data_IF_948430912378
#
_entry.id   IF_948430912378
#
_cell.length_a   1.000
_cell.length_b   1.000
_cell.length_c   1.000
_cell.angle_alpha   90.00
_cell.angle_beta   90.00
_cell.angle_gamma   90.00
#
_symmetry.space_group_name_H-M   'P 1'
#
loop_
_entity.id
_entity.type
_entity.pdbx_description
1 polymer ?
#
# COMPACT_ATOMS: atom_id res chain seq x y z
N UNK A 1 9.16 -6.94 -14.53
CA UNK A 1 10.49 -7.59 -15.46
C UNK A 1 10.87 -6.90 -16.27
N UNK A 2 10.49 -5.51 -16.86
CA UNK A 2 11.36 -4.68 -17.86
C UNK A 2 12.04 -3.83 -16.53
N UNK A 3 11.66 -2.94 -15.51
CA UNK A 3 12.19 -2.71 -14.60
C UNK A 3 13.67 -3.23 -14.07
N UNK A 4 12.92 -4.59 -13.59
CA UNK A 4 14.57 -5.43 -13.32
C UNK A 4 15.51 -5.59 -14.25
N UNK A 5 15.31 -6.08 -15.17
CA UNK A 5 16.33 -5.83 -16.58
C UNK A 5 16.65 -4.21 -16.71
N UNK A 6 16.14 -3.42 -16.85
CA UNK A 6 16.76 -1.87 -16.73
C UNK A 6 17.28 -1.43 -15.91
N UNK A 7 17.34 -1.90 -14.48
CA UNK A 7 18.06 -1.36 -13.71
C UNK A 7 19.13 -2.57 -12.35
N UNK A 8 20.09 -1.89 -11.87
CA UNK A 8 21.51 -2.71 -11.28
C UNK A 8 20.73 -3.04 -9.71
N UNK A 9 20.58 -1.85 -9.40
CA UNK A 9 20.89 -1.39 -7.95
C UNK A 9 19.10 -0.72 -7.19
N UNK A 10 18.15 -0.99 -7.97
CA UNK A 10 17.06 -0.10 -7.69
C UNK A 10 15.97 -1.68 -6.85
N UNK A 11 15.67 -1.55 -6.00
CA UNK A 11 14.65 -2.31 -5.26
C UNK A 11 13.53 -1.91 -5.86
N UNK A 12 12.70 -3.26 -6.67
CA UNK A 12 11.78 -3.11 -6.63
C UNK A 12 10.14 -3.52 -6.46
N UNK A 13 9.51 -2.85 -5.94
CA UNK A 13 8.77 -3.36 -5.04
C UNK A 13 7.00 -3.36 -5.41
N UNK A 14 6.39 -4.28 -5.21
CA UNK A 14 5.13 -4.97 -6.05
C UNK A 14 4.08 -3.43 -4.87
N UNK A 15 3.70 -2.67 -5.29
CA UNK A 15 2.60 -1.89 -4.87
C UNK A 15 1.18 -1.58 -5.77
N UNK A 16 0.22 -2.12 -5.12
CA UNK A 16 0.18 -3.76 -4.68
C UNK A 16 -0.29 -5.08 -5.08
N UNK A 17 -0.04 -6.37 -4.88
CA UNK A 17 -0.37 -7.67 -5.22
C UNK A 17 -1.63 -7.27 -4.41
N UNK A 18 -3.33 -7.52 -5.00
CA UNK A 18 -4.13 -8.14 -3.96
C UNK A 18 -4.41 -8.97 -3.82
N UNK A 19 -4.55 -9.55 -2.33
CA UNK A 19 -4.27 -10.82 -1.62
C UNK A 19 -5.27 -11.74 -2.14
N UNK A 20 -6.64 -11.50 -2.99
CA UNK A 20 -7.94 -12.25 -3.11
C UNK A 20 -7.35 -13.02 -4.29
N UNK A 21 -6.70 -12.74 -5.66
CA UNK A 21 -6.82 -12.70 -6.79
C UNK A 21 -5.91 -13.92 -7.01
N UNK A 22 -5.29 -14.87 -6.53
CA UNK A 22 -4.49 -15.65 -6.21
C UNK A 22 -4.78 -16.51 -5.31
N UNK A 23 -3.97 -17.64 -5.14
CA UNK A 23 -3.71 -18.63 -4.10
C UNK A 23 -2.96 -18.32 -3.32
N UNK A 24 -2.39 -18.43 -1.83
CA UNK A 24 -1.23 -18.24 -1.54
C UNK A 24 0.19 -18.84 -2.21
N UNK A 25 0.06 -20.26 -2.11
CA UNK A 25 1.04 -20.79 -3.43
C UNK A 25 1.53 -20.25 -4.26
N UNK A 26 0.55 -19.34 -5.62
CA UNK A 26 0.93 -18.89 -6.72
C UNK A 26 1.49 -17.49 -6.19
N UNK A 27 1.05 -16.82 -5.06
CA UNK A 27 1.15 -15.83 -4.98
C UNK A 27 3.42 -16.00 -4.68
N UNK A 28 3.48 -16.60 -3.51
CA UNK A 28 4.87 -17.44 -2.97
C UNK A 28 5.34 -17.94 -4.53
N UNK A 29 4.92 -18.26 -4.88
CA UNK A 29 6.16 -19.26 -6.31
C UNK A 29 6.44 -17.90 -7.52
N UNK A 30 5.03 -16.72 -7.53
CA UNK A 30 5.44 -15.44 -8.11
C UNK A 30 6.57 -14.61 -7.79
N UNK A 31 6.43 -14.51 -6.25
CA UNK A 31 7.55 -13.72 -6.01
C UNK A 31 8.91 -14.08 -5.62
N UNK A 32 9.10 -15.32 -5.57
CA UNK A 32 10.06 -16.05 -5.41
C UNK A 32 11.04 -15.52 -7.05
N UNK A 33 9.98 -16.23 -8.16
CA UNK A 33 10.56 -15.92 -9.42
C UNK A 33 11.30 -14.40 -9.52
N UNK A 34 10.50 -13.50 -8.83
CA UNK A 34 10.52 -12.20 -9.42
C UNK A 34 11.86 -11.72 -8.12
N UNK A 35 11.86 -12.39 -6.87
CA UNK A 35 13.52 -12.10 -6.28
C UNK A 35 14.24 -13.30 -6.88
N UNK A 36 14.44 -14.00 -7.61
CA UNK A 36 15.57 -14.17 -8.55
C UNK A 36 15.77 -13.63 -9.68
N UNK A 37 14.87 -13.48 -10.27
CA UNK A 37 15.35 -12.44 -11.70
C UNK A 37 15.60 -11.19 -11.46
N UNK A 38 15.28 -10.73 -10.17
CA UNK A 38 15.73 -9.31 -9.44
C UNK A 38 17.59 -9.18 -9.06
N UNK A 39 17.95 -10.94 -8.61
CA UNK A 39 18.92 -10.99 -7.79
C UNK A 39 18.86 -10.38 -6.43
N UNK A 40 17.96 -10.74 -6.04
CA UNK A 40 17.51 -10.32 -4.37
C UNK A 40 16.66 -8.78 -4.28
N UNK A 41 16.57 -8.30 -5.66
CA UNK A 41 16.09 -6.77 -5.17
C UNK A 41 14.68 -6.89 -5.44
N UNK A 42 13.85 -7.82 -5.20
CA UNK A 42 11.90 -7.60 -5.18
C UNK A 42 11.66 -7.85 -3.64
N UNK A 43 10.68 -6.86 -3.61
CA UNK A 43 10.12 -7.10 -2.58
C UNK A 43 8.93 -7.67 -2.66
N UNK A 44 7.66 -8.10 -2.41
CA UNK A 44 6.20 -8.81 -2.46
C UNK A 44 5.68 -7.58 -1.34
N UNK A 45 4.69 -6.71 -1.84
CA UNK A 45 3.98 -5.67 -1.20
C UNK A 45 2.31 -6.27 -1.62
N UNK A 46 1.81 -6.56 -0.28
CA UNK A 46 0.62 -6.92 -1.12
C UNK A 46 -0.68 -6.20 0.18
N UNK A 47 -1.93 -6.33 -0.33
CA UNK A 47 -2.75 -5.59 0.36
C UNK A 47 -4.73 -6.61 -0.22
N UNK A 48 -5.20 -5.93 1.01
CA UNK A 48 -6.45 -6.43 0.71
C UNK A 48 -7.76 -5.83 -0.34
N UNK A 49 -7.02 -4.55 -0.99
CA UNK A 49 -8.13 -3.85 -1.37
C UNK A 49 -9.44 -3.71 -1.06
N UNK A 50 -10.20 -3.12 -1.06
CA UNK A 50 -12.01 -2.59 -0.85
C UNK A 50 -13.01 -3.60 -0.80
N UNK A 51 -13.73 -4.24 -0.20
CA UNK A 51 -14.79 -4.88 -0.05
C UNK A 51 -15.68 -5.04 -1.44
N UNK A 52 -15.47 -3.57 -2.29
CA UNK A 52 -16.56 -3.17 -2.94
C UNK A 52 -15.89 -3.93 -4.19
N UNK A 53 -14.29 -3.63 -4.57
CA UNK A 53 -13.36 -4.34 -5.70
C UNK A 53 -13.41 -5.30 -5.27
N UNK A 54 -13.06 -6.48 -4.29
CA UNK A 54 -13.11 -7.36 -3.81
C UNK A 54 -14.45 -8.61 -4.42
N UNK A 55 -15.69 -7.70 -4.70
CA UNK A 55 -16.61 -8.50 -4.64
C UNK A 55 -16.67 -8.23 -6.24
N UNK A 56 -16.47 -7.06 -6.70
CA UNK A 56 -16.40 -6.89 -8.18
C UNK A 56 -15.27 -8.12 -9.22
N UNK A 57 -14.23 -8.02 -8.66
CA UNK A 57 -12.94 -8.44 -9.15
C UNK A 57 -12.57 -9.67 -9.14
N UNK A 58 -13.02 -10.73 -7.68
CA UNK A 58 -12.74 -11.82 -7.17
C UNK A 58 -14.07 -12.63 -7.06
N UNK A 59 -15.44 -11.63 -6.93
CA UNK A 59 -16.72 -12.68 -6.93
C UNK A 59 -16.61 -12.97 -5.14
N UNK A 60 -16.43 -13.06 -4.47
CA UNK A 60 -15.92 -13.00 -3.37
C UNK A 60 -16.80 -11.84 -2.17
N UNK A 61 -17.45 -12.69 -0.81
CA UNK A 61 -17.54 -11.43 -0.34
C UNK A 61 -16.56 -11.64 1.45
N UNK A 62 -15.57 -11.47 1.45
CA UNK A 62 -14.86 -11.70 2.52
C UNK A 62 -15.66 -11.22 4.05
N UNK A 63 -15.78 -11.82 4.73
CA UNK A 63 -16.53 -11.04 6.07
C UNK A 63 -15.63 -10.15 7.20
N UNK A 64 -13.91 -10.72 7.00
CA UNK A 64 -12.63 -10.10 7.99
C UNK A 64 -12.16 -10.39 6.57
N UNK A 65 -11.82 -9.13 5.71
CA UNK A 65 -10.79 -9.08 5.35
C UNK A 65 -9.50 -8.43 5.33
N UNK A 66 -8.74 -8.36 6.45
CA UNK A 66 -7.93 -7.94 7.04
C UNK A 66 -7.10 -9.07 7.74
N UNK A 67 -8.10 -10.00 8.62
CA UNK A 67 -8.09 -11.43 9.10
C UNK A 67 -7.66 -12.56 8.22
N UNK A 68 -8.38 -12.90 7.23
CA UNK A 68 -8.06 -13.44 5.71
C UNK A 68 -7.21 -13.13 5.37
N UNK A 69 -6.33 -12.15 5.03
CA UNK A 69 -5.16 -11.56 4.69
C UNK A 69 -3.91 -11.81 5.80
N UNK A 70 -4.14 -11.71 6.82
CA UNK A 70 -3.35 -12.18 8.11
C UNK A 70 -2.95 -13.35 7.59
N UNK A 71 -3.65 -14.39 7.14
CA UNK A 71 -3.46 -16.21 7.42
C UNK A 71 -3.04 -16.43 6.07
N UNK A 72 -3.25 -15.54 5.51
CA UNK A 72 -2.58 -15.57 3.76
C UNK A 72 -1.07 -15.19 3.84
N UNK A 73 -1.34 -13.98 4.29
CA UNK A 73 0.63 -13.51 4.46
C UNK A 73 1.33 -14.74 5.28
N UNK A 74 0.74 -15.46 6.56
CA UNK A 74 1.41 -16.36 7.52
C UNK A 74 1.59 -17.32 6.57
N UNK A 75 0.95 -17.78 5.58
CA UNK A 75 0.88 -18.98 4.84
C UNK A 75 2.27 -19.39 3.45
N UNK A 76 1.56 -17.87 2.86
CA UNK A 76 2.98 -17.27 2.11
C UNK A 76 4.64 -16.98 2.67
N UNK A 77 4.72 -16.76 3.52
CA UNK A 77 5.67 -16.45 4.24
C UNK A 77 6.15 -18.14 5.02
N UNK A 78 5.31 -18.84 5.31
CA UNK A 78 5.94 -20.15 5.73
C UNK A 78 6.70 -21.37 4.55
N UNK A 79 5.85 -20.66 3.85
CA UNK A 79 5.92 -21.22 1.97
C UNK A 79 7.15 -20.99 1.98
N UNK A 80 7.13 -19.39 1.59
CA UNK A 80 8.24 -18.53 0.99
C UNK A 80 9.73 -19.26 2.40
N UNK A 81 9.96 -19.07 3.24
CA UNK A 81 11.23 -19.34 3.96
C UNK A 81 11.41 -20.55 5.28
N UNK A 82 10.24 -21.21 4.81
CA UNK A 82 10.29 -22.79 5.56
C UNK A 82 10.34 -23.89 4.42
N UNK A 83 9.84 -23.27 3.48
CA UNK A 83 10.01 -24.21 2.59
C UNK A 83 9.17 -25.46 2.25
N UNK A 84 7.62 -24.77 2.96
CA UNK A 84 6.42 -25.23 3.02
C UNK A 84 5.19 -24.64 4.25
N UNK A 85 4.03 -25.97 4.28
CA UNK A 85 3.41 -25.49 5.45
C UNK A 85 1.95 -26.49 5.37
N UNK A 86 2.06 -26.98 6.91
CA UNK A 86 0.24 -27.43 7.10
C UNK A 86 -0.10 -26.23 7.58
N UNK A 87 -1.15 -25.92 7.46
CA UNK A 87 -2.85 -25.27 7.62
C UNK A 87 -3.91 -25.29 7.74
N UNK A 88 -4.35 -25.05 9.24
CA UNK A 88 -5.58 -25.24 9.35
C UNK A 88 -6.25 -24.64 9.81
N UNK A 89 -6.91 -23.29 9.08
CA UNK A 89 -7.28 -21.75 9.70
C UNK A 89 -8.35 -21.96 9.58
N UNK A 90 -9.44 -20.61 9.49
CA UNK A 90 -10.19 -20.08 9.65
C UNK A 90 -10.82 -19.98 7.94
N UNK A 91 -9.89 -19.92 7.58
CA UNK A 91 -9.87 -18.94 5.91
C UNK A 91 -9.19 -19.76 5.00
N UNK A 92 -8.29 -20.52 5.29
CA UNK A 92 -7.40 -21.42 4.47
C UNK A 92 -7.07 -23.13 5.53
N UNK A 93 -7.11 -23.90 4.31
CA UNK A 93 -6.90 -25.08 4.87
C UNK A 93 -6.22 -25.61 3.70
N UNK A 94 -4.95 -25.98 4.08
CA UNK A 94 -3.97 -26.70 2.86
C UNK A 94 -2.82 -27.54 3.26
N UNK A 95 -1.94 -27.85 2.72
CA UNK A 95 -0.88 -29.04 3.09
C UNK A 95 0.08 -28.72 1.63
N UNK A 96 0.85 -27.62 1.72
CA UNK A 96 1.94 -27.67 1.08
C UNK A 96 3.62 -28.48 1.29
N UNK A 97 3.64 -29.32 0.90
CA UNK A 97 4.92 -29.67 0.50
C UNK A 97 5.61 -29.44 -0.22
N UNK A 98 6.07 -27.92 -0.30
CA UNK A 98 7.14 -27.79 -1.85
C UNK A 98 8.69 -28.08 -1.04
N UNK A 99 8.89 -28.91 -2.28
CA UNK A 99 10.16 -29.51 -2.58
C UNK A 99 11.30 -28.57 -3.28
N UNK A 100 11.56 -27.18 -2.39
CA UNK A 100 12.19 -26.44 -3.62
C UNK A 100 13.42 -26.91 -3.72
N UNK A 101 14.23 -27.38 -5.64
CA UNK A 101 15.54 -27.32 -5.46
C UNK A 101 16.09 -26.27 -4.72
N UNK A 102 16.91 -26.79 -3.47
CA UNK A 102 17.36 -25.28 -2.49
C UNK A 102 18.46 -24.51 -3.27
N UNK A 103 18.76 -25.06 -4.29
CA UNK A 103 20.20 -24.50 -5.15
C UNK A 103 19.92 -22.63 -5.53
N UNK A 104 19.11 -22.63 -6.32
CA UNK A 104 18.89 -20.92 -6.49
C UNK A 104 18.44 -20.43 -5.27
N UNK A 105 17.66 -20.47 -4.71
CA UNK A 105 16.92 -19.50 -3.83
C UNK A 105 18.22 -19.33 -2.88
N UNK A 106 19.14 -19.92 -2.14
CA UNK A 106 20.12 -19.85 -1.45
C UNK A 106 21.28 -18.70 -1.59
N UNK A 107 20.93 -18.31 -2.85
CA UNK A 107 22.20 -17.53 -3.43
C UNK A 107 21.08 -15.90 -2.95
N UNK A 108 20.17 -15.74 -2.82
CA UNK A 108 19.37 -14.43 -2.80
C UNK A 108 18.26 -14.52 -1.96
N UNK A 109 17.84 -15.58 -0.92
CA UNK A 109 16.84 -15.83 -0.47
C UNK A 109 15.43 -15.21 -0.77
N UNK A 110 14.39 -15.67 0.28
CA UNK A 110 13.22 -15.04 -0.08
C UNK A 110 13.03 -13.36 0.01
N UNK A 111 11.95 -13.22 -0.73
CA UNK A 111 11.46 -11.81 -0.86
C UNK A 111 10.84 -11.32 0.58
N UNK A 112 11.25 -10.04 0.78
CA UNK A 112 10.60 -9.51 1.65
C UNK A 112 8.77 -9.34 1.55
N UNK A 113 8.48 -9.35 2.19
CA UNK A 113 6.90 -9.33 2.45
C UNK A 113 6.23 -7.89 3.39
N UNK A 114 5.84 -7.07 1.93
CA UNK A 114 5.36 -5.87 2.81
C UNK A 114 4.10 -6.05 2.95
N UNK A 115 2.94 -5.02 3.41
CA UNK A 115 1.82 -4.67 3.52
C UNK A 115 1.28 -3.44 3.45
N UNK A 116 -0.02 -3.80 2.66
CA UNK A 116 -1.03 -2.04 2.86
C UNK A 116 -1.65 -1.95 2.94
N UNK A 117 -2.59 -1.55 4.17
CA UNK A 117 -3.94 -0.52 4.55
C UNK A 117 -3.85 0.47 5.23
N UNK A 118 -5.16 1.32 4.86
CA UNK A 118 -5.30 2.40 6.15
C UNK A 118 -6.05 2.19 6.86
N UNK A 119 -6.57 0.92 7.62
CA UNK A 119 -7.66 1.03 8.67
C UNK A 119 -6.46 0.62 10.09
N UNK A 120 -7.03 0.94 10.89
CA UNK A 120 -6.13 0.35 11.89
C UNK A 120 -5.95 -1.15 12.59
N UNK A 121 -6.91 -1.71 11.78
CA UNK A 121 -6.83 -3.64 12.08
C UNK A 121 -5.65 -3.84 10.91
N UNK A 122 -5.95 -3.44 9.40
CA UNK A 122 -4.34 -3.43 8.73
C UNK A 122 -3.08 -3.45 8.82
N UNK A 123 -3.35 -2.13 9.80
CA UNK A 123 -1.95 -1.31 9.94
C UNK A 123 -1.11 -2.71 11.39
N UNK A 124 -2.12 -3.18 12.25
CA UNK A 124 -1.53 -4.08 13.19
C UNK A 124 -1.58 -5.28 12.72
N UNK A 125 -1.61 -5.82 11.67
CA UNK A 125 -1.62 -6.81 10.90
C UNK A 125 -0.25 -6.46 10.16
N UNK A 126 0.07 -5.30 9.61
CA UNK A 126 1.47 -5.45 8.31
C UNK A 126 2.97 -5.53 10.13
N UNK A 127 2.44 -5.13 10.82
CA UNK A 127 3.35 -5.15 12.17
C UNK A 127 3.74 -6.72 12.51
N UNK A 128 2.64 -7.40 12.50
CA UNK A 128 2.36 -8.54 13.44
C UNK A 128 3.31 -9.49 12.36
N UNK A 129 2.95 -9.43 11.04
CA UNK A 129 3.00 -10.55 10.09
C UNK A 129 3.93 -10.22 9.09
N UNK A 130 4.64 -8.71 8.87
CA UNK A 130 5.31 -8.54 7.51
C UNK A 130 6.64 -7.86 7.99
N UNK A 131 7.35 -7.80 6.87
CA UNK A 131 8.64 -7.18 7.16
C UNK A 131 8.98 -5.60 6.77
N UNK A 132 7.45 -5.06 6.63
CA UNK A 132 7.37 -3.70 6.07
C UNK A 132 6.05 -3.13 5.91
N UNK A 133 5.51 -2.54 5.68
CA UNK A 133 3.93 -1.19 4.92
C UNK A 133 4.43 -0.55 3.78
N UNK A 134 3.76 -0.52 2.92
CA UNK A 134 3.81 0.14 2.29
C UNK A 134 2.34 1.35 2.50
N UNK A 135 3.13 2.19 2.84
CA UNK A 135 2.52 3.79 3.23
C UNK A 135 1.19 3.93 2.16
N UNK A 136 -0.48 3.87 2.61
CA UNK A 136 -1.19 4.33 1.16
C UNK A 136 -0.74 6.24 0.62
N UNK A 137 -0.91 6.29 -0.52
CA UNK A 137 -0.82 7.56 -1.19
C UNK A 137 -1.62 8.83 -0.14
N UNK A 138 -2.23 8.59 0.33
CA UNK A 138 -3.24 9.88 1.09
C UNK A 138 -2.74 9.71 2.16
N UNK A 139 -1.35 9.21 2.61
CA UNK A 139 -1.18 9.63 3.93
C UNK A 139 -0.46 10.81 4.24
N UNK A 140 -0.38 12.04 5.00
CA UNK A 140 0.32 12.75 5.32
C UNK A 140 0.88 12.77 7.10
N UNK A 141 2.10 13.06 7.29
CA UNK A 141 2.71 13.47 7.96
C UNK A 141 2.33 12.82 9.48
N UNK A 142 1.34 13.53 9.62
CA UNK A 142 -0.02 13.80 10.90
C UNK A 142 -0.29 12.21 10.74
N UNK A 143 -1.12 11.91 9.91
CA UNK A 143 -1.53 10.98 9.59
C UNK A 143 -0.53 9.30 10.42
N UNK A 144 1.15 9.60 9.75
CA UNK A 144 2.02 8.61 9.82
C UNK A 144 2.00 8.57 11.61
N UNK A 145 2.21 9.73 11.91
CA UNK A 145 2.71 9.55 13.40
C UNK A 145 1.68 9.53 14.41
N UNK A 146 0.80 9.94 14.18
CA UNK A 146 -0.89 9.80 15.28
C UNK A 146 -1.44 8.56 15.08
N UNK A 147 -1.60 7.69 13.75
CA UNK A 147 -2.22 6.57 13.47
C UNK A 147 -1.76 5.37 13.34
N UNK A 148 -0.95 5.84 12.08
CA UNK A 148 0.18 4.82 11.76
C UNK A 148 1.36 3.86 12.68
N UNK A 149 2.16 4.38 13.01
CA UNK A 149 2.83 3.87 13.66
C UNK A 149 2.26 4.19 14.93
N UNK A 150 1.40 4.15 16.05
CA UNK A 150 1.22 3.88 16.68
C UNK A 150 -0.17 2.62 16.71
N UNK A 151 -0.14 1.81 15.71
CA UNK A 151 -1.12 0.87 15.53
C UNK A 151 -0.22 -0.44 14.62
N UNK A 152 0.84 -0.13 13.81
CA UNK A 152 2.12 -0.98 13.49
C UNK A 152 2.70 -1.09 14.75
N UNK A 153 3.48 -0.86 15.66
CA UNK A 153 4.11 -0.89 17.53
C UNK A 153 3.52 -1.79 17.61
N UNK A 154 2.08 -1.82 17.66
CA UNK A 154 0.79 -2.95 18.54
C UNK A 154 0.91 -4.41 17.71
N UNK A 155 1.11 -4.15 16.16
CA UNK A 155 1.68 -5.25 15.44
C UNK A 155 2.67 -5.83 16.02
N UNK A 156 3.83 -4.98 16.10
CA UNK A 156 5.19 -5.03 16.32
C UNK A 156 5.28 -6.27 17.66
N UNK A 157 4.70 -5.48 18.78
CA UNK A 157 4.66 -6.21 20.16
C UNK A 157 3.80 -7.07 20.40
N UNK A 158 2.92 -7.80 19.39
CA UNK A 158 2.55 -9.02 19.57
C UNK A 158 3.39 -10.02 18.67
N UNK A 159 3.76 -9.58 18.06
CA UNK A 159 4.90 -10.22 17.43
C UNK A 159 6.14 -10.96 17.89
N UNK A 160 6.40 -9.57 19.06
CA UNK A 160 8.37 -9.53 19.68
C UNK A 160 8.96 -8.98 18.92
N UNK A 161 8.77 -8.22 18.13
CA UNK A 161 9.45 -7.14 16.97
C UNK A 161 9.74 -6.35 17.63
N UNK A 162 10.87 -5.30 16.89
CA UNK A 162 11.17 -4.17 17.44
C UNK A 162 10.81 -3.13 16.33
N UNK A 163 11.05 -1.99 16.35
CA UNK A 163 11.12 -0.55 14.71
C UNK A 163 12.28 -1.14 14.23
N UNK A 164 12.94 -1.73 14.77
CA UNK A 164 14.65 -2.07 13.61
C UNK A 164 14.07 -3.45 12.65
N UNK A 165 13.36 -4.24 12.97
CA UNK A 165 12.80 -5.51 11.98
C UNK A 165 11.86 -4.95 11.00
N UNK A 166 11.38 -4.00 11.03
CA UNK A 166 9.98 -3.27 10.23
C UNK A 166 10.63 -2.12 9.21
N UNK A 167 9.92 -1.84 8.19
CA UNK A 167 10.69 -0.86 7.13
C UNK A 167 9.39 -0.33 6.86
N UNK A 168 9.43 0.87 7.11
CA UNK A 168 8.01 1.73 6.32
C UNK A 168 8.54 2.23 5.02
N UNK A 169 7.92 2.10 4.20
CA UNK A 169 8.15 3.13 2.85
C UNK A 169 7.28 3.94 2.65
N UNK A 170 7.17 5.25 2.28
CA UNK A 170 6.07 6.01 2.06
C UNK A 170 5.82 5.92 0.34
N UNK A 171 4.84 6.07 0.17
CA UNK A 171 4.22 6.39 -1.54
C UNK A 171 3.86 7.89 -1.67
N UNK A 172 4.27 8.84 -2.42
CA UNK A 172 3.81 10.38 -2.14
C UNK A 172 3.35 10.52 -3.44
N UNK A 173 2.63 10.64 -3.84
CA UNK A 173 1.64 11.59 -4.97
C UNK A 173 3.05 12.80 -5.77
N UNK A 174 2.90 12.99 -6.61
CA UNK A 174 4.23 13.84 -6.89
C UNK A 174 4.10 14.04 -8.70
N UNK A 175 3.75 15.39 -8.61
CA UNK A 175 4.01 16.27 -9.84
C UNK A 175 5.34 16.86 -10.30
N UNK A 176 5.66 16.86 -11.18
CA UNK A 176 7.00 17.70 -11.24
C UNK A 176 6.12 18.89 -12.24
N UNK A 177 6.82 20.27 -11.86
CA UNK A 177 5.87 21.46 -12.41
C UNK A 177 7.27 22.09 -12.14
N UNK A 178 7.65 22.92 -13.17
CA UNK A 178 9.02 23.80 -13.89
C UNK A 178 8.10 25.05 -13.71
N UNK A 179 7.18 24.91 -14.12
CA UNK A 179 6.13 26.66 -14.33
C UNK A 179 5.02 26.44 -13.84
N UNK A 180 4.41 28.16 -13.71
CA UNK A 180 3.18 28.44 -13.27
C UNK A 180 2.51 27.43 -13.77
N UNK A 181 1.77 26.94 -15.01
CA UNK A 181 0.86 26.39 -15.88
C UNK A 181 0.99 25.05 -15.62
N UNK A 182 2.10 24.31 -15.32
CA UNK A 182 2.42 22.75 -14.97
C UNK A 182 2.34 22.93 -13.35
N UNK A 183 1.99 23.82 -12.45
CA UNK A 183 1.67 24.14 -10.98
C UNK A 183 0.08 23.55 -10.92
N UNK A 184 -0.27 24.43 -11.82
CA UNK A 184 -1.57 24.89 -11.73
C UNK A 184 -2.40 23.55 -11.88
N UNK A 185 -1.84 22.81 -13.07
CA UNK A 185 -2.14 21.58 -13.44
C UNK A 185 -2.21 20.54 -12.49
N UNK A 186 -0.61 20.19 -11.73
CA UNK A 186 -0.40 19.59 -10.81
C UNK A 186 -1.18 19.48 -9.81
N UNK A 187 -1.79 20.78 -9.23
CA UNK A 187 -2.74 20.85 -7.94
C UNK A 187 -4.18 20.23 -8.71
N UNK A 188 -4.89 20.97 -9.82
CA UNK A 188 -5.45 20.17 -10.58
C UNK A 188 -5.53 18.46 -10.94
N UNK A 189 -4.66 17.80 -10.86
CA UNK A 189 -4.49 16.32 -10.79
C UNK A 189 -4.60 15.41 -9.82
N UNK A 190 -4.09 16.71 -8.56
CA UNK A 190 -4.00 16.35 -7.04
C UNK A 190 -5.09 15.90 -6.72
N UNK A 191 -6.33 17.25 -6.75
CA UNK A 191 -7.62 17.29 -6.46
C UNK A 191 -8.27 16.18 -7.14
N UNK A 192 -7.88 16.06 -8.58
CA UNK A 192 -8.77 14.48 -9.05
C UNK A 192 -8.54 13.54 -8.19
N UNK A 193 -7.01 13.31 -8.32
CA UNK A 193 -6.65 11.95 -7.62
C UNK A 193 -7.21 11.51 -5.87
N UNK A 194 -7.14 12.80 -5.33
CA UNK A 194 -7.64 12.76 -4.18
C UNK A 194 -9.03 12.27 -3.90
N UNK A 195 -9.84 13.26 -4.06
CA UNK A 195 -10.81 13.10 -4.28
C UNK A 195 -12.09 12.17 -5.22
N UNK A 196 -11.02 11.23 -5.71
CA UNK A 196 -11.47 9.54 -6.47
C UNK A 196 -11.72 8.90 -5.08
N UNK A 197 -9.78 9.12 -4.44
CA UNK A 197 -9.85 8.29 -3.12
C UNK A 197 -10.94 8.47 -2.51
N UNK A 198 -11.13 9.77 -1.95
CA UNK A 198 -11.95 10.15 -0.83
C UNK A 198 -13.04 9.57 -1.21
N UNK A 199 -13.78 9.80 -2.43
CA UNK A 199 -15.40 9.04 -2.64
C UNK A 199 -15.38 7.88 -2.02
N UNK A 200 -14.17 6.78 -1.82
CA UNK A 200 -14.53 5.51 -1.22
C UNK A 200 -14.77 5.65 0.07
N UNK A 201 -15.95 4.86 0.96
CA UNK A 201 -16.58 4.99 2.04
C UNK A 201 -15.10 5.08 3.16
N UNK A 202 -14.20 3.68 2.58
CA UNK A 202 -13.03 3.21 3.45
C UNK A 202 -12.31 4.45 4.01
N UNK A 203 -12.41 5.88 3.13
CA UNK A 203 -11.41 6.48 3.80
C UNK A 203 -11.96 7.57 4.53
N UNK A 204 -13.15 7.60 4.82
CA UNK A 204 -14.19 8.64 5.40
C UNK A 204 -13.17 8.61 7.06
N UNK A 205 -12.96 7.80 7.84
CA UNK A 205 -12.52 8.03 9.33
C UNK A 205 -10.97 8.90 8.90
N UNK A 206 -10.88 8.59 7.56
CA UNK A 206 -9.23 9.42 7.21
C UNK A 206 -9.22 10.90 7.33
N UNK A 207 -10.60 11.32 6.40
CA UNK A 207 -10.59 12.56 6.14
C UNK A 207 -11.44 13.44 7.52
N UNK A 208 -12.14 12.76 7.91
CA UNK A 208 -12.55 13.30 9.39
C UNK A 208 -11.55 13.39 10.83
N UNK A 209 -10.36 12.75 10.61
CA UNK A 209 -9.21 12.55 11.26
C UNK A 209 -8.56 14.24 11.04
N UNK A 210 -8.80 14.19 9.63
CA UNK A 210 -7.63 15.52 9.50
C UNK A 210 -9.39 16.85 9.71
N UNK A 211 -10.48 16.73 9.60
CA UNK A 211 -11.70 18.32 9.83
C UNK A 211 -11.60 18.50 8.66
N UNK A 212 -11.86 17.42 7.99
CA UNK A 212 -11.95 17.78 6.40
C UNK A 212 -13.12 16.94 6.41
N UNK A 213 -14.30 17.16 7.08
CA UNK A 213 -15.64 16.52 7.06
C UNK A 213 -16.28 16.99 5.54
N UNK A 214 -16.03 18.38 5.48
CA UNK A 214 -17.06 19.21 4.75
C UNK A 214 -17.11 18.68 3.14
N UNK A 215 -15.99 18.26 2.99
CA UNK A 215 -14.93 17.94 1.77
C UNK A 215 -15.73 16.47 1.45
N UNK A 216 -15.00 15.64 2.55
CA UNK A 216 -15.70 14.42 2.46
C UNK A 216 -17.54 14.05 2.15
N UNK A 217 -17.76 15.40 2.65
CA UNK A 217 -19.67 14.78 2.43
C UNK A 217 -19.89 15.89 1.11
N UNK A 218 -19.19 16.67 0.21
CA UNK A 218 -19.11 17.16 -0.63
C UNK A 218 -19.20 16.25 -1.74
N UNK A 219 -17.73 15.65 -1.66
CA UNK A 219 -16.94 14.24 -2.38
C UNK A 219 -18.57 13.47 -2.82
N UNK A 220 -19.00 13.40 -1.65
CA UNK A 220 -19.74 11.85 -1.42
C UNK A 220 -21.16 12.50 -2.45
N UNK A 221 -21.70 13.57 -2.10
CA UNK A 221 -22.57 13.96 -3.04
C UNK A 221 -22.52 13.78 -4.08
N UNK A 222 -21.25 14.37 -5.03
CA UNK A 222 -21.15 14.00 -6.16
C UNK A 222 -20.88 13.02 -6.56
N UNK A 223 -20.79 12.35 -6.04
CA UNK A 223 -20.46 10.41 -6.28
C UNK A 223 -21.70 10.15 -5.90
N UNK A 224 -22.31 10.37 -5.26
CA UNK A 224 -23.88 9.52 -5.10
C UNK A 224 -25.13 9.97 -6.05
N UNK A 225 -24.77 10.95 -6.68
CA UNK A 225 -25.75 11.77 -7.75
C UNK A 225 -24.86 10.78 -9.10
N UNK A 226 -24.37 10.83 -9.48
CA UNK A 226 -23.73 9.91 -10.55
C UNK A 226 -23.98 8.58 -10.61
N UNK A 227 -24.72 7.90 -9.27
CA UNK A 227 -25.40 6.98 -9.57
C UNK A 227 -25.42 5.72 -10.40
N UNK A 228 -23.32 5.48 -10.50
CA UNK A 228 -22.73 4.59 -11.09
C UNK A 228 -22.47 4.94 -12.70
N UNK A 229 -22.90 6.19 -12.83
CA UNK A 229 -22.46 6.71 -13.80
C UNK A 229 -21.44 7.37 -14.02
N UNK A 230 -21.06 8.43 -15.26
CA UNK A 230 -19.25 9.37 -15.40
C UNK A 230 -19.42 10.18 -14.13
N UNK A 231 -18.52 9.91 -13.38
CA UNK A 231 -18.48 11.45 -12.33
C UNK A 231 -18.13 12.61 -13.53
N UNK A 232 -18.14 13.77 -13.05
CA UNK A 232 -17.80 14.76 -13.19
C UNK A 232 -16.39 15.37 -12.60
N UNK A 233 -15.41 15.26 -13.14
CA UNK A 233 -13.88 15.56 -12.68
C UNK A 233 -13.88 16.78 -12.32
N UNK A 234 -14.58 17.60 -12.98
CA UNK A 234 -14.64 19.11 -12.17
C UNK A 234 -15.00 19.55 -10.85
N UNK A 235 -16.46 18.75 -10.76
CA UNK A 235 -17.00 19.13 -9.35
C UNK A 235 -16.48 18.42 -8.49
N UNK A 236 -15.70 17.11 -8.56
CA UNK A 236 -15.11 16.62 -7.58
C UNK A 236 -13.37 17.32 -7.61
N UNK A 237 -13.07 18.24 -8.49
CA UNK A 237 -11.78 19.11 -8.20
C UNK A 237 -12.35 19.89 -7.37
N UNK A 238 -13.63 20.82 -7.21
CA UNK A 238 -14.38 22.01 -6.51
C UNK A 238 -14.69 21.35 -4.96
N UNK A 239 -14.63 20.20 -4.88
CA UNK A 239 -14.44 19.65 -3.38
C UNK A 239 -13.15 20.01 -2.70
N UNK A 240 -12.29 19.81 -3.45
CA UNK A 240 -11.23 19.83 -2.82
C UNK A 240 -9.98 21.25 -2.49
N UNK A 241 -9.42 21.68 -1.80
CA UNK A 241 -8.98 23.06 -1.40
C UNK A 241 -7.26 22.98 -2.21
N UNK A 242 -6.41 23.47 -2.55
CA UNK A 242 -5.02 23.57 -1.97
C UNK A 242 -4.26 23.07 -1.49
N UNK A 243 -4.71 23.73 0.00
CA UNK A 243 -4.06 23.35 1.26
C UNK A 243 -4.39 21.65 1.38
N UNK A 244 -5.15 21.36 1.09
CA UNK A 244 -5.66 19.52 1.43
C UNK A 244 -4.43 19.01 0.36
N UNK A 245 -4.00 19.66 -1.43
CA UNK A 245 -3.62 18.76 -1.51
C UNK A 245 -1.46 19.17 -1.61
N UNK A 246 -1.64 20.14 -0.74
CA UNK A 246 -0.33 20.27 -0.29
C UNK A 246 -0.19 19.66 0.99
N UNK A 247 -0.86 19.50 1.52
CA UNK A 247 -0.92 18.10 2.83
C UNK A 247 -0.27 17.08 2.27
N UNK A 248 -1.00 16.19 1.46
CA UNK A 248 -0.60 15.02 0.82
C UNK A 248 0.07 14.68 -0.21
N UNK A 249 0.20 15.88 -1.10
CA UNK A 249 0.94 15.58 -2.73
C UNK A 249 2.44 16.29 -2.60
N UNK A 250 3.56 16.25 -3.63
CA UNK A 250 4.39 16.49 -3.81
C UNK A 250 4.40 17.28 -5.25
N UNK A 251 4.03 18.79 -5.25
CA UNK A 251 3.74 19.56 -6.58
C UNK A 251 4.73 20.66 -6.63
N UNK A 252 5.80 20.69 -7.57
CA UNK A 252 7.10 21.47 -7.85
C UNK A 252 8.29 21.22 -8.64
N UNK A 253 9.39 21.86 -8.76
CA UNK A 253 10.53 21.69 -9.73
C UNK A 253 10.85 20.24 -9.26
N UNK A 254 12.11 19.08 -9.82
CA UNK A 254 12.59 18.35 -9.64
C UNK A 254 13.70 18.48 -7.54
N UNK A 255 13.72 19.85 -7.97
CA UNK A 255 14.97 20.13 -6.14
C UNK A 255 13.81 20.58 -5.13
N UNK A 256 12.89 20.86 -4.98
CA UNK A 256 11.67 21.14 -4.53
C UNK A 256 11.15 19.77 -4.36
N UNK A 257 10.76 18.80 -4.67
CA UNK A 257 9.75 17.95 -4.94
C UNK A 257 11.09 16.98 -3.94
N UNK A 258 12.50 16.83 -4.10
CA UNK A 258 13.36 16.37 -3.54
C UNK A 258 13.76 16.79 -1.76
N UNK A 259 13.37 18.27 -2.27
CA UNK A 259 13.65 18.74 -0.48
C UNK A 259 12.11 18.59 0.17
N UNK A 260 11.20 18.67 -0.30
CA UNK A 260 9.86 18.62 0.12
C UNK A 260 9.72 16.77 0.86
N UNK A 261 10.12 16.21 -0.05
CA UNK A 261 10.04 14.48 0.54
C UNK A 261 11.39 14.38 2.09
N UNK A 262 12.29 14.87 1.70
CA UNK A 262 13.35 14.45 2.54
C UNK A 262 12.60 15.52 3.83
N UNK A 263 12.00 16.52 3.93
CA UNK A 263 11.27 17.04 5.27
C UNK A 263 10.44 16.50 5.15
N UNK A 264 9.63 15.86 4.45
CA UNK A 264 8.09 15.29 5.07
C UNK A 264 8.76 13.55 5.32
N UNK A 265 9.04 13.07 5.13
CA UNK A 265 9.57 11.41 5.27
C UNK A 265 10.53 11.25 5.56
N UNK A 266 12.27 11.85 5.55
CA UNK A 266 13.08 11.55 5.85
C UNK A 266 13.20 11.07 7.98
N UNK A 267 12.66 11.68 8.18
CA UNK A 267 12.56 10.98 9.77
C UNK A 267 11.33 10.11 10.17
N UNK A 268 10.59 10.15 9.07
CA UNK A 268 9.51 9.32 9.55
C UNK A 268 9.48 7.47 8.85
N UNK A 269 9.76 7.22 7.86
CA UNK A 269 9.77 6.23 7.05
C UNK A 269 11.47 5.91 6.50
N UNK A 270 11.66 4.65 6.09
CA UNK A 270 13.11 4.32 6.27
C UNK A 270 13.04 4.26 4.60
N UNK A 271 11.80 4.33 3.42
CA UNK A 271 12.29 4.86 1.93
C UNK A 271 11.19 5.41 1.64
N UNK A 272 11.23 5.53 0.40
CA UNK A 272 10.23 6.61 -0.36
C UNK A 272 9.65 5.73 -1.81
N UNK A 273 9.14 4.87 -2.22
CA UNK A 273 8.54 4.32 -3.50
C UNK A 273 7.82 5.70 -4.38
N UNK A 274 8.45 5.63 -5.45
CA UNK A 274 7.73 6.09 -6.60
C UNK A 274 6.51 5.50 -7.21
N UNK A 275 5.68 6.52 -7.06
CA UNK A 275 4.31 5.52 -7.95
C UNK A 275 4.06 6.45 -9.46
#
# INVERSE_FOLDING_TARGET
MRMLNATERITVVAAIIPCFHASPLLHAHSALALQQASEGRFVLGMGTQTKGQIRGEVGIDPPKPAMMAKEMLQIIRAILYEGGVKHEGEYYKLNVAWTRSRHDSQKVGPPPIYFSGVNPVNLRVSGEVTDGLICHPIYTVKYLNEVVWPNVEKGLERAGKSRSDFDMCAMPMIWIAENEKEREEGYRMGKRNLANYYSTRAYGTYMDFHGWTNERIAIREVYDRAMGGPIDGAEMEACLTNEIVDEVCLIGTPAEVRQKTKERYGNTTDGVLFY
#
